data_IF_815604153149
#
_entry.id   IF_815604153149
#
_cell.length_a   1.000
_cell.length_b   1.000
_cell.length_c   1.000
_cell.angle_alpha   90.00
_cell.angle_beta   90.00
_cell.angle_gamma   90.00
#
_symmetry.space_group_name_H-M   'P 1'
#
loop_
_entity.id
_entity.type
_entity.pdbx_description
1 polymer ?
#
# COMPACT_ATOMS: atom_id res chain seq x y z
N UNK A 1 -8.97 -4.60 16.56
CA UNK A 1 -9.93 -5.20 16.10
C UNK A 1 -9.32 -5.97 14.70
N UNK A 2 -9.83 -6.65 13.96
CA UNK A 2 -8.62 -7.26 13.26
C UNK A 2 -9.71 -7.43 11.81
N UNK A 3 -9.54 -7.39 10.37
CA UNK A 3 -10.08 -7.25 8.85
C UNK A 3 -8.68 -8.30 7.73
N UNK A 4 -9.26 -9.03 7.04
CA UNK A 4 -8.83 -9.23 5.93
C UNK A 4 -9.16 -9.87 5.03
N UNK A 5 -8.23 -10.11 3.94
CA UNK A 5 -8.49 -10.34 2.48
C UNK A 5 -7.67 -10.18 1.60
N UNK A 6 -8.22 -9.93 0.52
CA UNK A 6 -7.22 -9.62 -0.91
C UNK A 6 -7.31 -8.61 -1.55
N UNK A 7 -6.54 -8.85 -2.35
CA UNK A 7 -6.31 -7.34 -3.18
C UNK A 7 -5.86 -7.94 -4.40
N UNK A 8 -6.37 -7.05 -6.10
CA UNK A 8 -5.80 -6.98 -7.16
C UNK A 8 -5.02 -5.57 -7.24
N UNK A 9 -3.85 -6.08 -7.91
CA UNK A 9 -3.24 -4.34 -8.71
C UNK A 9 -3.63 -4.28 -10.38
N UNK A 10 -5.05 -3.46 -10.40
CA UNK A 10 -5.35 -3.19 -11.33
C UNK A 10 -4.81 -2.32 -12.52
N UNK A 11 -4.41 -1.39 -12.21
CA UNK A 11 -2.88 -0.91 -12.96
C UNK A 11 -1.79 -0.46 -12.24
N UNK A 12 -1.01 -0.32 -12.99
CA UNK A 12 0.88 -0.20 -13.02
C UNK A 12 1.35 0.75 -13.81
N UNK A 13 1.38 1.84 -13.76
CA UNK A 13 1.71 3.36 -14.41
C UNK A 13 2.69 4.24 -13.73
N UNK A 14 3.77 3.24 -14.36
CA UNK A 14 5.39 4.20 -13.99
C UNK A 14 5.12 5.10 -14.74
N UNK A 15 5.91 6.15 -14.57
CA UNK A 15 6.83 7.12 -15.13
C UNK A 15 8.02 6.92 -15.35
N UNK A 16 8.18 8.29 -16.68
CA UNK A 16 9.78 8.02 -16.79
C UNK A 16 10.62 8.61 -15.43
N UNK A 17 11.88 7.82 -15.15
CA UNK A 17 12.13 8.09 -14.12
C UNK A 17 13.13 9.15 -14.25
N UNK A 18 12.81 10.24 -12.79
CA UNK A 18 13.22 11.36 -12.80
C UNK A 18 15.16 11.64 -12.35
N UNK A 19 15.10 10.65 -11.67
CA UNK A 19 16.51 11.02 -11.59
C UNK A 19 17.08 9.10 -11.92
N UNK A 20 18.50 9.26 -13.02
CA UNK A 20 19.31 8.14 -13.58
C UNK A 20 20.15 8.24 -13.41
N UNK A 21 20.88 7.78 -12.33
CA UNK A 21 22.65 8.59 -11.68
C UNK A 21 23.07 7.32 -11.49
N UNK A 22 24.69 6.91 -11.76
CA UNK A 22 25.35 5.94 -10.98
C UNK A 22 24.99 4.59 -10.79
N UNK A 23 23.91 3.59 -11.61
CA UNK A 23 23.20 2.73 -11.55
C UNK A 23 22.03 2.75 -10.94
N UNK A 24 21.54 4.14 -10.84
CA UNK A 24 20.47 3.42 -9.69
C UNK A 24 19.55 4.66 -10.15
N UNK A 25 18.05 4.45 -10.12
CA UNK A 25 17.02 4.72 -10.76
C UNK A 25 16.08 5.20 -9.67
N UNK A 26 15.06 6.15 -9.79
CA UNK A 26 14.40 7.29 -8.76
C UNK A 26 13.27 7.59 -9.84
N UNK A 27 12.20 7.10 -9.50
CA UNK A 27 11.00 7.09 -9.87
C UNK A 27 9.50 7.19 -9.70
N UNK A 28 8.69 7.52 -9.95
CA UNK A 28 7.61 7.57 -9.83
C UNK A 28 6.12 6.72 -9.97
N UNK A 29 5.08 5.89 -9.61
CA UNK A 29 4.66 5.13 -10.53
C UNK A 29 3.29 5.42 -9.46
N UNK A 30 2.03 5.44 -10.07
CA UNK A 30 0.76 5.48 -9.93
C UNK A 30 -0.03 3.84 -10.20
N UNK A 31 -0.97 3.62 -9.17
CA UNK A 31 -1.23 1.80 -8.86
C UNK A 31 -2.65 2.45 -8.44
N UNK A 32 -3.48 1.48 -9.11
CA UNK A 32 -5.00 1.36 -8.85
C UNK A 32 -5.23 0.24 -8.37
N UNK A 33 -6.02 -0.47 -7.29
CA UNK A 33 -6.32 -1.61 -6.30
C UNK A 33 -7.72 -1.35 -6.27
N UNK A 34 -8.43 -3.21 -6.38
CA UNK A 34 -9.04 -3.56 -6.03
C UNK A 34 -9.24 -4.61 -5.09
N UNK A 35 -9.38 -4.19 -3.11
CA UNK A 35 -9.84 -4.89 -2.08
C UNK A 35 -10.80 -5.56 -2.08
N UNK A 36 -10.95 -6.99 -1.46
CA UNK A 36 -12.12 -8.19 -1.52
C UNK A 36 -11.80 -8.79 -0.01
N UNK A 37 -13.33 -8.54 0.76
CA UNK A 37 -12.88 -9.73 1.97
C UNK A 37 -14.12 -9.04 2.64
N UNK A 38 -13.04 -8.53 4.17
CA UNK A 38 -13.67 -7.60 5.10
C UNK A 38 -13.54 -6.31 4.77
N UNK A 39 -12.98 -5.73 3.62
CA UNK A 39 -13.01 -5.11 3.09
C UNK A 39 -13.50 -4.64 1.38
N UNK A 40 -14.13 -4.33 0.89
CA UNK A 40 -14.75 -3.82 -0.44
C UNK A 40 -14.46 -2.65 -0.37
N UNK A 41 -13.08 -2.44 -1.55
CA UNK A 41 -12.75 -1.32 -1.55
C UNK A 41 -12.27 -1.05 -3.03
N UNK A 42 -11.69 0.33 -3.38
CA UNK A 42 -10.88 0.29 -4.39
C UNK A 42 -9.60 1.42 -3.61
N UNK A 43 -8.35 1.71 -4.49
CA UNK A 43 -7.30 2.40 -4.18
C UNK A 43 -6.79 3.18 -5.12
N UNK A 44 -6.35 4.02 -4.58
CA UNK A 44 -5.08 4.63 -5.57
C UNK A 44 -3.76 4.84 -4.90
N UNK A 45 -2.65 4.58 -5.52
CA UNK A 45 -1.12 4.53 -4.87
C UNK A 45 -0.49 5.70 -5.63
N UNK A 46 0.18 6.73 -4.94
CA UNK A 46 1.33 7.19 -5.43
C UNK A 46 2.58 7.02 -4.92
N UNK A 47 3.27 6.03 -5.52
CA UNK A 47 4.84 6.12 -4.94
C UNK A 47 6.07 6.70 -5.41
N UNK A 48 6.47 6.70 -4.94
CA UNK A 48 8.47 7.26 -4.89
C UNK A 48 8.98 5.86 -4.81
N UNK A 49 10.07 5.56 -5.79
CA UNK A 49 11.00 4.33 -5.72
C UNK A 49 11.97 4.25 -5.94
N UNK A 50 13.23 3.84 -5.20
CA UNK A 50 14.50 3.84 -6.15
C UNK A 50 14.58 2.31 -6.69
N UNK A 51 15.21 1.99 -7.39
CA UNK A 51 15.77 0.93 -7.89
C UNK A 51 17.17 0.53 -8.59
N UNK A 52 18.26 -0.35 -7.67
CA UNK A 52 19.13 -0.94 -7.71
C UNK A 52 19.15 -1.78 -9.17
N UNK A 53 19.42 -1.76 -10.28
CA UNK A 53 19.05 -2.94 -11.39
C UNK A 53 20.41 -3.76 -11.34
N UNK A 54 21.44 -3.39 -11.18
CA UNK A 54 22.67 -4.67 -10.54
C UNK A 54 22.39 -5.45 -10.05
N UNK A 55 21.79 -5.20 -8.54
CA UNK A 55 21.60 -5.99 -7.11
C UNK A 55 20.09 -6.14 -6.98
N UNK A 56 19.49 -5.57 -7.86
CA UNK A 56 17.60 -5.89 -7.71
C UNK A 56 17.69 -5.32 -6.48
N UNK A 57 18.11 -4.54 -5.45
CA UNK A 57 18.17 -3.81 -4.41
C UNK A 57 16.74 -2.56 -4.54
N UNK A 58 16.08 -2.66 -3.78
CA UNK A 58 14.84 -1.28 -3.94
C UNK A 58 14.18 -0.75 -2.71
N UNK A 59 13.91 0.55 -2.91
CA UNK A 59 13.24 0.53 -1.51
C UNK A 59 11.66 1.57 -2.26
N UNK A 60 10.74 2.02 -1.78
CA UNK A 60 9.77 2.82 -2.22
C UNK A 60 9.31 2.86 -0.93
N UNK A 61 8.79 4.52 -0.98
CA UNK A 61 7.05 5.05 -0.23
C UNK A 61 6.39 5.37 -0.69
N UNK A 62 4.89 5.72 -0.13
CA UNK A 62 4.09 5.59 -0.82
C UNK A 62 2.81 5.96 -0.45
N UNK A 63 1.39 7.13 -0.92
CA UNK A 63 0.54 7.24 -0.12
C UNK A 63 -0.49 6.45 -0.69
N UNK A 64 -1.50 6.06 -0.37
CA UNK A 64 -2.45 5.08 -0.27
C UNK A 64 -4.06 5.83 -0.06
N UNK A 65 -4.78 5.88 -0.97
CA UNK A 65 -6.32 6.41 -0.83
C UNK A 65 -7.12 4.99 -0.99
N UNK A 66 -7.44 4.81 0.32
CA UNK A 66 -8.61 3.45 0.32
C UNK A 66 -10.15 4.35 0.49
N UNK A 67 -11.10 3.92 -0.68
CA UNK A 67 -12.20 4.29 -0.67
C UNK A 67 -13.17 2.89 -0.54
N UNK A 68 -14.35 3.08 0.38
CA UNK A 68 -15.42 1.72 0.28
C UNK A 68 -15.98 1.50 1.80
N UNK A 69 -15.57 0.13 1.76
CA UNK A 69 -16.13 -0.46 3.16
C UNK A 69 -15.57 -1.05 4.08
N UNK A 70 -15.11 -1.17 5.30
CA UNK A 70 -13.98 -1.72 6.43
C UNK A 70 -15.13 -2.47 7.11
N UNK A 71 -15.48 -3.84 7.18
CA UNK A 71 -16.42 -4.48 8.34
C UNK A 71 -17.64 -3.94 8.36
N UNK A 72 -18.34 -3.45 6.66
CA UNK A 72 -19.53 -3.28 6.46
C UNK A 72 -19.47 -1.61 6.62
N UNK A 73 -18.64 -1.17 7.60
CA UNK A 73 -18.48 0.57 7.74
C UNK A 73 -17.83 1.53 6.59
N UNK A 74 -19.10 2.07 5.83
CA UNK A 74 -18.92 3.25 4.88
C UNK A 74 -17.48 3.81 5.11
N UNK A 75 -16.86 4.66 4.14
CA UNK A 75 -15.69 5.54 3.83
C UNK A 75 -14.90 5.30 3.49
N UNK A 76 -13.94 6.36 3.86
CA UNK A 76 -12.34 6.25 3.10
C UNK A 76 -11.10 6.59 4.07
N UNK A 77 -10.05 6.33 3.81
CA UNK A 77 -8.87 6.48 4.72
C UNK A 77 -7.82 6.29 3.54
N UNK A 78 -6.42 6.92 4.99
CA UNK A 78 -5.04 6.94 3.65
C UNK A 78 -4.17 5.92 4.53
N UNK A 79 -3.29 5.10 3.20
CA UNK A 79 -2.00 4.59 4.01
C UNK A 79 -1.59 5.09 3.75
N UNK A 80 -0.15 5.23 4.85
CA UNK A 80 1.58 5.36 4.50
C UNK A 80 1.88 4.04 4.21
N UNK A 81 2.84 3.66 3.33
CA UNK A 81 4.04 2.55 2.86
C UNK A 81 5.38 3.50 3.15
N UNK A 82 6.40 2.47 3.79
CA UNK A 82 7.86 2.36 3.76
C UNK A 82 7.98 0.78 3.73
N UNK A 83 9.20 0.52 2.49
CA UNK A 83 9.54 -0.57 2.63
C UNK A 83 10.92 -0.85 1.60
N UNK A 84 11.91 -1.69 1.89
CA UNK A 84 13.16 -1.78 1.44
C UNK A 84 13.32 -3.56 1.08
N UNK A 85 13.97 -3.63 0.10
CA UNK A 85 14.36 -5.13 -0.07
C UNK A 85 15.79 -4.73 -0.87
N UNK A 86 16.16 -6.11 -0.81
CA UNK A 86 17.49 -6.36 -1.16
C UNK A 86 18.16 -8.31 -0.80
N UNK A 87 19.10 -8.67 -1.33
CA UNK A 87 19.20 -9.90 -0.90
C UNK A 87 19.28 -10.30 0.42
N UNK A 88 19.05 -10.08 1.24
CA UNK A 88 19.01 -10.27 2.48
C UNK A 88 17.68 -10.51 3.25
N UNK A 89 16.51 -9.95 2.12
CA UNK A 89 15.11 -10.21 2.50
C UNK A 89 14.57 -8.64 2.35
N UNK A 90 13.23 -8.46 3.09
CA UNK A 90 12.54 -7.23 2.85
C UNK A 90 11.70 -7.07 4.12
N UNK A 91 11.41 -5.77 4.14
CA UNK A 91 10.71 -5.01 5.08
C UNK A 91 9.96 -4.19 4.52
N UNK A 92 8.39 -4.25 5.08
CA UNK A 92 7.64 -3.07 4.77
C UNK A 92 6.85 -2.75 6.06
N UNK A 93 6.29 -1.36 5.75
CA UNK A 93 5.66 -0.95 7.23
C UNK A 93 4.61 -0.30 6.34
N UNK A 94 3.33 -0.90 6.36
CA UNK A 94 2.05 0.06 6.19
C UNK A 94 1.05 0.80 7.45
N UNK A 95 0.88 1.29 7.49
CA UNK A 95 -0.29 2.16 8.28
C UNK A 95 -1.07 3.72 7.75
N UNK A 96 -2.50 3.31 8.88
CA UNK A 96 -3.66 4.13 8.46
C UNK A 96 -2.86 5.64 9.04
N UNK A 97 -3.01 6.62 8.32
CA UNK A 97 -2.45 8.09 8.77
C UNK A 97 -3.95 8.44 9.35
N UNK A 98 -2.86 8.78 10.58
CA UNK A 98 -3.95 9.42 11.59
C UNK A 98 -5.28 10.85 10.88
N UNK A 99 -6.49 10.60 11.53
CA UNK A 99 -7.18 11.45 10.88
C UNK A 99 -7.64 11.88 9.56
N UNK A 100 -7.37 10.79 8.89
CA UNK A 100 -7.83 10.44 7.49
C UNK A 100 -8.87 9.49 7.18
N UNK A 101 -9.38 9.00 8.06
CA UNK A 101 -10.42 8.20 8.23
C UNK A 101 -11.85 9.25 8.11
N UNK A 102 -12.77 8.87 7.37
CA UNK A 102 -14.04 9.68 7.05
C UNK A 102 -15.17 8.86 7.19
N UNK A 103 -16.12 9.19 7.26
CA UNK A 103 -17.95 8.53 7.25
C UNK A 103 -17.66 7.82 8.99
N UNK A 104 -17.95 6.62 8.95
CA UNK A 104 -18.22 5.75 9.79
C UNK A 104 -16.58 5.13 9.84
N UNK A 105 -15.51 5.85 9.42
CA UNK A 105 -14.16 4.87 9.67
C UNK A 105 -13.62 6.55 9.99
N UNK A 106 -14.35 7.10 10.32
CA UNK A 106 -13.72 8.56 11.41
C UNK A 106 -13.30 7.67 12.64
N UNK A 107 -11.80 8.42 12.97
CA UNK A 107 -10.95 7.67 14.06
C UNK A 107 -10.47 6.34 13.89
N UNK A 108 -10.39 5.89 12.55
CA UNK A 108 -9.70 4.47 12.57
C UNK A 108 -7.94 5.15 12.50
N UNK A 109 -7.53 4.26 12.75
CA UNK A 109 -5.92 4.17 13.41
C UNK A 109 -5.58 2.40 13.32
N UNK A 110 -4.68 2.04 12.70
CA UNK A 110 -4.37 0.52 12.20
C UNK A 110 -2.60 0.64 11.53
N UNK A 111 -2.74 -0.84 11.59
CA UNK A 111 -1.40 -1.52 10.56
C UNK A 111 -1.75 -2.06 9.70
N UNK A 112 -1.29 -1.89 8.52
CA UNK A 112 -1.93 -3.19 7.69
C UNK A 112 -0.74 -4.30 7.07
N UNK A 113 -0.73 -5.68 7.45
CA UNK A 113 0.36 -6.50 6.61
C UNK A 113 -0.02 -6.85 5.88
N UNK A 114 0.73 -6.94 4.67
CA UNK A 114 0.79 -7.57 3.00
C UNK A 114 1.56 -8.72 2.75
N UNK A 115 0.76 -9.51 2.24
CA UNK A 115 1.31 -11.34 1.82
C UNK A 115 1.43 -11.09 0.45
N UNK A 116 2.19 -12.03 0.08
CA UNK A 116 1.92 -12.71 -1.07
C UNK A 116 2.24 -13.88 -0.81
N UNK A 117 1.06 -15.19 -1.41
CA UNK A 117 1.02 -16.40 -1.60
C UNK A 117 0.45 -16.42 -3.05
N UNK A 118 1.64 -17.39 -3.93
CA UNK A 118 1.78 -17.48 -5.21
C UNK A 118 1.61 -16.57 -6.09
N UNK A 119 0.52 -16.27 -6.75
CA UNK A 119 0.36 -15.01 -7.47
C UNK A 119 -0.72 -13.93 -6.50
N UNK A 120 -1.31 -14.45 -5.65
CA UNK A 120 -2.16 -14.03 -4.94
C UNK A 120 -1.70 -12.96 -3.95
N UNK A 121 -2.14 -11.41 -3.90
CA UNK A 121 -1.98 -10.91 -2.80
C UNK A 121 -2.96 -10.91 -1.63
N UNK A 122 -2.76 -10.88 -0.15
CA UNK A 122 -3.33 -11.04 0.86
C UNK A 122 -3.03 -9.61 1.82
N UNK A 123 -4.02 -8.91 2.62
CA UNK A 123 -3.83 -8.25 3.41
C UNK A 123 -4.51 -8.78 4.78
N UNK A 124 -3.86 -8.28 5.71
CA UNK A 124 -4.65 -8.13 7.36
C UNK A 124 -4.29 -6.58 8.07
N UNK A 125 -5.25 -6.06 8.41
CA UNK A 125 -5.59 -4.48 9.27
C UNK A 125 -5.53 -5.19 10.40
N UNK A 126 -4.81 -4.48 11.25
CA UNK A 126 -5.05 -4.12 13.11
C UNK A 126 -5.34 -3.11 13.10
N UNK A 127 -6.60 -2.74 13.88
CA UNK A 127 -7.00 -1.40 13.68
C UNK A 127 -7.91 -1.10 14.92
N UNK A 128 -8.37 0.20 16.02
CA UNK A 128 -8.99 0.57 16.32
C UNK A 128 -9.78 1.74 15.67
N UNK A 129 -11.01 1.97 16.04
CA UNK A 129 -11.84 2.67 15.44
C UNK A 129 -12.99 3.26 16.54
N UNK A 130 -12.57 4.61 17.14
CA UNK A 130 -13.09 5.47 17.94
C UNK A 130 -12.55 6.64 18.62
#
# INVERSE_FOLDING_TARGET
>A
MRASGTFTVDAWEPETPYDQRDGVDLGHTTLRKTFAGDMTATSEVHMTSVVVPATQSAAYVAIERVEGTLAGRGGSFVLQHSATADSSGQSLLVTVVPDTGTGELTGLVGSLLITKDGDQHTWSLDYTLG
#
